data_IF_789399171814
#
_entry.id   IF_789399171814
#
_cell.length_a   1.000
_cell.length_b   1.000
_cell.length_c   1.000
_cell.angle_alpha   90.00
_cell.angle_beta   90.00
_cell.angle_gamma   90.00
#
_symmetry.space_group_name_H-M   'P 1'
#
loop_
_entity.id
_entity.type
_entity.pdbx_description
1 polymer ?
#
# COMPACT_ATOMS: atom_id res chain seq x y z
N UNK A 1 17.28 -12.04 -6.05
CA UNK A 1 17.50 -11.84 -4.46
C UNK A 1 16.58 -12.35 -3.79
N UNK A 2 16.97 -12.79 -2.63
CA UNK A 2 16.41 -14.14 -1.54
C UNK A 2 15.17 -13.14 -0.70
N UNK A 3 15.52 -11.83 -0.78
CA UNK A 3 14.61 -11.15 0.04
C UNK A 3 13.83 -9.99 -0.45
N UNK A 4 12.38 -10.36 -1.02
CA UNK A 4 11.44 -9.18 -1.96
C UNK A 4 11.49 -8.52 -0.79
N UNK A 5 10.99 -8.49 0.31
CA UNK A 5 11.23 -6.85 1.26
C UNK A 5 12.04 -5.91 0.78
N UNK A 6 13.40 -5.80 0.60
CA UNK A 6 14.34 -5.38 0.39
C UNK A 6 13.78 -4.04 -1.05
N UNK A 7 12.91 -4.47 -1.52
CA UNK A 7 11.93 -3.84 -2.64
C UNK A 7 11.26 -2.62 -2.01
N UNK A 8 10.71 -2.76 -0.59
CA UNK A 8 9.83 -1.87 0.00
C UNK A 8 10.52 -0.85 1.16
N UNK A 9 11.91 -0.67 1.69
CA UNK A 9 12.32 -0.30 2.39
C UNK A 9 12.68 1.19 2.37
N UNK A 10 12.66 1.94 3.07
CA UNK A 10 13.10 3.32 3.11
C UNK A 10 13.92 3.87 2.34
N UNK A 11 15.34 2.85 2.47
CA UNK A 11 15.80 3.23 1.60
C UNK A 11 15.85 3.25 0.12
N UNK A 12 14.97 1.87 -0.83
CA UNK A 12 14.68 1.60 -1.95
C UNK A 12 13.71 2.49 -2.14
N UNK A 13 12.91 3.53 -1.13
CA UNK A 13 11.92 4.33 -1.56
C UNK A 13 12.33 5.35 -1.66
N UNK A 14 13.62 5.78 -1.32
CA UNK A 14 14.30 7.19 -1.53
C UNK A 14 15.22 6.93 -2.95
N UNK A 15 15.85 6.17 -3.04
CA UNK A 15 16.33 5.65 -4.53
C UNK A 15 15.76 5.37 -5.57
N UNK A 16 14.42 5.22 -5.58
CA UNK A 16 13.53 4.89 -6.86
C UNK A 16 12.70 6.25 -6.86
N UNK A 17 12.34 7.25 -5.89
CA UNK A 17 11.54 8.12 -5.61
C UNK A 17 11.81 9.44 -5.47
N UNK A 18 11.37 10.66 -5.28
CA UNK A 18 11.96 12.03 -4.88
C UNK A 18 11.03 11.99 -3.43
N UNK A 19 11.76 11.71 -2.42
CA UNK A 19 10.98 11.72 -1.33
C UNK A 19 11.05 13.04 0.02
N UNK A 20 10.75 14.14 -0.04
CA UNK A 20 10.73 15.25 0.63
C UNK A 20 10.27 15.10 2.20
N UNK A 21 11.38 14.97 3.62
CA UNK A 21 11.08 15.04 4.54
C UNK A 21 9.98 16.17 5.13
N UNK A 22 8.83 16.18 6.21
CA UNK A 22 8.07 17.42 6.45
C UNK A 22 8.10 16.60 8.03
N UNK A 23 7.58 18.33 8.48
CA UNK A 23 7.51 17.85 10.26
C UNK A 23 5.97 18.42 10.73
N UNK A 24 5.20 18.08 11.16
CA UNK A 24 4.21 18.92 12.00
C UNK A 24 4.08 20.10 12.64
N UNK A 25 3.38 20.74 13.35
CA UNK A 25 3.32 21.78 13.84
C UNK A 25 4.40 22.12 15.03
N UNK A 26 5.69 23.11 14.64
CA UNK A 26 6.90 22.84 15.53
C UNK A 26 7.79 21.67 15.78
N UNK A 27 7.14 20.43 14.80
CA UNK A 27 8.40 19.10 15.27
C UNK A 27 9.57 19.66 14.02
N UNK A 28 11.07 19.15 15.15
CA UNK A 28 11.92 19.25 14.48
C UNK A 28 12.31 18.05 13.72
N UNK A 29 12.05 16.72 14.46
CA UNK A 29 11.98 15.36 13.69
C UNK A 29 12.05 15.00 12.49
N UNK A 30 10.71 15.76 11.98
CA UNK A 30 10.20 15.62 10.78
C UNK A 30 10.50 14.57 10.30
N UNK A 31 9.51 13.73 10.87
CA UNK A 31 9.05 12.22 10.02
C UNK A 31 8.48 11.83 9.09
N UNK A 32 7.58 13.16 9.26
CA UNK A 32 6.47 12.97 7.74
C UNK A 32 7.46 12.80 6.73
N UNK A 33 6.18 12.15 5.21
CA UNK A 33 7.35 11.90 4.05
C UNK A 33 6.11 12.67 2.77
N UNK A 34 6.69 13.18 2.16
CA UNK A 34 6.27 13.34 0.76
C UNK A 34 6.74 13.13 -0.31
N UNK A 35 5.85 12.05 -0.57
CA UNK A 35 6.95 10.97 -1.74
C UNK A 35 5.98 11.69 -3.42
N UNK A 36 6.88 11.49 -4.45
CA UNK A 36 6.64 12.13 -5.91
C UNK A 36 6.44 10.83 -6.54
N UNK A 37 4.89 11.05 -7.13
CA UNK A 37 5.09 9.90 -7.78
C UNK A 37 4.70 9.75 -9.17
N UNK A 38 4.59 9.43 -10.58
CA UNK A 38 3.93 9.35 -11.71
C UNK A 38 2.82 8.37 -11.49
N UNK A 39 1.68 9.10 -11.75
CA UNK A 39 0.28 8.25 -11.64
C UNK A 39 -0.60 8.59 -13.20
N UNK A 40 -1.02 7.74 -13.64
CA UNK A 40 -1.63 8.31 -14.96
C UNK A 40 -1.05 9.12 -15.87
N UNK A 41 0.06 9.48 -16.39
CA UNK A 41 1.02 10.19 -16.97
C UNK A 41 1.30 11.67 -16.19
N UNK A 42 0.68 11.88 -15.01
CA UNK A 42 0.73 12.77 -13.96
C UNK A 42 1.50 12.78 -12.70
N UNK A 43 2.39 13.52 -12.93
CA UNK A 43 3.29 13.79 -11.13
C UNK A 43 2.12 13.96 -10.36
N UNK A 44 2.06 13.06 -8.72
CA UNK A 44 1.23 13.50 -7.67
C UNK A 44 2.21 13.21 -6.72
N UNK A 45 1.25 14.42 -5.83
CA UNK A 45 2.48 14.31 -4.36
C UNK A 45 1.38 13.08 -3.50
N UNK A 46 2.03 12.54 -2.44
CA UNK A 46 1.78 11.70 -1.75
C UNK A 46 1.95 12.03 -0.27
N UNK A 47 1.41 11.87 0.83
CA UNK A 47 1.23 12.34 1.91
C UNK A 47 1.89 11.38 2.80
N UNK A 48 3.38 9.99 2.87
CA UNK A 48 3.73 9.27 3.37
C UNK A 48 4.62 8.37 1.67
N UNK A 49 4.16 6.76 1.95
CA UNK A 49 3.72 6.04 2.51
C UNK A 49 4.62 5.86 4.11
N UNK A 50 4.08 5.77 5.46
CA UNK A 50 4.32 5.37 6.44
C UNK A 50 5.02 4.07 6.36
N UNK A 51 5.66 3.27 7.41
CA UNK A 51 6.23 1.93 7.86
C UNK A 51 4.97 0.78 7.79
N UNK A 52 3.60 1.01 8.14
CA UNK A 52 2.72 0.22 9.09
C UNK A 52 1.74 0.42 7.27
N UNK A 53 1.84 1.54 7.13
CA UNK A 53 1.29 1.14 5.48
C UNK A 53 1.72 0.75 4.42
N UNK A 54 3.16 1.09 4.39
CA UNK A 54 3.96 -0.59 3.49
C UNK A 54 3.69 -1.84 3.93
N UNK A 55 4.06 -2.30 5.15
CA UNK A 55 3.43 -3.13 5.60
C UNK A 55 2.45 -4.00 5.82
N UNK A 56 0.99 -3.13 5.74
CA UNK A 56 -0.23 -3.50 5.36
C UNK A 56 -0.44 -3.63 3.55
N UNK A 57 -0.14 -3.06 2.37
CA UNK A 57 -0.36 -2.90 1.47
C UNK A 57 0.72 -3.79 0.59
N UNK A 58 1.79 -3.83 1.10
CA UNK A 58 3.26 -4.58 0.85
C UNK A 58 3.56 -6.25 0.66
N UNK A 59 3.83 -6.17 2.11
CA UNK A 59 4.65 -7.88 2.01
C UNK A 59 3.08 -8.91 2.71
N UNK A 60 2.12 -8.06 3.84
CA UNK A 60 0.92 -8.63 3.83
C UNK A 60 0.22 -9.21 2.85
N UNK A 61 0.02 -8.37 1.81
CA UNK A 61 -0.80 -8.69 0.22
C UNK A 61 -0.05 -9.20 -0.38
N UNK A 62 1.14 -9.65 -0.33
CA UNK A 62 2.20 -10.32 -1.41
C UNK A 62 2.76 -9.55 -2.31
N UNK A 63 2.53 -8.08 -2.48
CA UNK A 63 2.97 -6.84 -3.77
C UNK A 63 4.40 -6.30 -2.62
N UNK A 64 4.98 -6.25 -4.27
CA UNK A 64 6.72 -5.80 -3.78
C UNK A 64 7.49 -4.83 -4.83
N UNK A 65 5.94 -3.96 -5.29
CA UNK A 65 6.26 -3.02 -6.29
C UNK A 65 5.54 -1.79 -5.53
N UNK A 66 6.54 -0.48 -5.22
CA UNK A 66 6.74 0.60 -4.43
C UNK A 66 5.66 1.50 -4.77
N UNK A 67 5.44 1.30 -5.93
CA UNK A 67 4.49 1.98 -6.97
C UNK A 67 2.74 1.80 -6.54
N UNK A 68 2.87 0.63 -6.27
CA UNK A 68 1.51 0.47 -6.11
C UNK A 68 0.86 0.73 -4.46
N UNK A 69 2.16 0.45 -3.79
CA UNK A 69 2.02 0.16 -2.08
C UNK A 69 1.92 2.07 -1.90
N UNK A 70 2.09 2.60 -2.41
CA UNK A 70 2.13 4.30 -2.48
C UNK A 70 0.86 4.66 -3.13
N UNK A 71 0.55 4.03 -4.20
CA UNK A 71 -1.31 4.49 -4.41
C UNK A 71 -2.38 4.11 -3.51
N UNK A 72 -1.48 2.60 -3.02
CA UNK A 72 -3.06 2.02 -2.42
C UNK A 72 -3.12 2.56 -0.88
N UNK A 73 -2.07 3.24 -0.25
CA UNK A 73 -1.33 3.88 0.61
C UNK A 73 -2.20 5.59 0.08
N UNK A 74 -2.51 6.10 -0.64
CA UNK A 74 -2.80 7.23 -1.28
C UNK A 74 -4.16 7.13 -1.30
N UNK A 75 -4.64 6.21 -1.37
CA UNK A 75 -5.95 6.06 -1.87
C UNK A 75 -7.08 5.98 -0.21
N UNK A 76 -5.99 5.28 0.74
CA UNK A 76 -6.53 5.31 1.84
C UNK A 76 -6.79 6.96 2.60
N UNK A 77 -5.78 7.93 2.45
CA UNK A 77 -5.75 8.95 2.34
C UNK A 77 -7.08 9.84 2.08
N UNK A 78 -7.04 9.66 0.25
CA UNK A 78 -8.24 10.26 -0.16
C UNK A 78 -9.55 10.17 0.29
N UNK A 79 -9.73 8.82 0.76
CA UNK A 79 -11.24 8.38 1.12
C UNK A 79 -11.29 8.32 2.94
N UNK A 80 -10.19 8.69 3.42
CA UNK A 80 -9.96 8.23 4.73
C UNK A 80 -10.07 7.21 5.44
N UNK A 81 -9.41 6.36 5.18
CA UNK A 81 -9.59 4.76 5.72
C UNK A 81 -8.04 4.84 6.29
N UNK A 82 -8.10 3.63 7.49
CA UNK A 82 -7.22 3.29 8.43
C UNK A 82 -6.41 2.63 7.16
N UNK A 83 -5.13 3.06 6.88
CA UNK A 83 -4.23 1.74 6.09
C UNK A 83 -4.10 0.60 6.54
N UNK A 84 -3.94 0.63 7.74
CA UNK A 84 -3.56 -1.21 8.54
C UNK A 84 -4.50 -1.80 8.62
N UNK A 85 -5.86 -1.47 8.57
CA UNK A 85 -7.25 -2.28 9.04
C UNK A 85 -7.54 -2.38 7.23
N UNK A 86 -7.65 -1.10 6.64
CA UNK A 86 -7.42 -1.63 5.24
C UNK A 86 -6.79 -2.33 4.40
N UNK A 87 -5.34 -2.34 4.92
CA UNK A 87 -4.16 -3.46 3.86
C UNK A 87 -4.47 -5.05 4.76
N UNK A 88 -4.20 -5.11 5.94
CA UNK A 88 -5.12 -6.28 6.71
C UNK A 88 -6.35 -6.61 6.19
N UNK A 89 -7.41 -6.11 6.01
CA UNK A 89 -8.68 -6.77 5.67
C UNK A 89 -8.79 -7.33 4.07
N UNK A 90 -7.36 -6.78 3.48
CA UNK A 90 -7.35 -7.39 2.18
C UNK A 90 -6.59 -8.37 1.80
N UNK A 91 -5.62 -8.41 2.81
CA UNK A 91 -4.65 -9.18 3.24
C UNK A 91 -5.39 -10.82 3.86
N UNK A 92 -6.20 -10.61 4.73
CA UNK A 92 -7.40 -11.73 5.06
C UNK A 92 -8.53 -12.13 3.94
N UNK A 93 -8.79 -11.52 2.81
CA UNK A 93 -9.45 -11.36 1.81
C UNK A 93 -8.83 -12.75 0.75
N UNK A 94 -7.59 -12.30 0.41
CA UNK A 94 -6.70 -12.83 -0.12
C UNK A 94 -6.48 -14.17 0.17
N UNK A 95 -6.13 -14.36 1.91
CA UNK A 95 -5.77 -16.13 2.50
C UNK A 95 -7.01 -16.34 2.36
N UNK A 96 -8.25 -16.17 2.52
CA UNK A 96 -9.70 -16.74 2.15
C UNK A 96 -9.75 -17.49 1.04
N UNK A 97 -9.77 -16.45 -0.17
CA UNK A 97 -9.48 -16.63 -1.34
C UNK A 97 -8.58 -18.40 -1.52
N UNK A 98 -7.40 -17.81 -1.23
CA UNK A 98 -6.16 -18.35 -0.99
C UNK A 98 -6.53 -19.99 -0.92
N UNK A 99 -7.56 -20.13 0.03
CA UNK A 99 -7.53 -21.52 0.93
C UNK A 99 -9.12 -21.99 1.04
N UNK A 100 -9.32 -21.63 -0.46
CA UNK A 100 -11.18 -21.95 -0.77
C UNK A 100 -12.05 -21.78 0.60
N UNK A 101 -12.20 -20.98 1.50
CA UNK A 101 -13.02 -20.40 2.08
C UNK A 101 -13.63 -19.53 1.70
N UNK A 102 -15.14 -19.50 1.88
CA UNK A 102 -16.36 -18.94 2.14
C UNK A 102 -16.73 -18.24 0.37
N UNK A 103 -15.70 -18.83 -0.64
CA UNK A 103 -15.88 -18.46 -1.90
C UNK A 103 -17.32 -17.98 -2.65
N UNK A 104 -18.46 -18.79 -2.29
CA UNK A 104 -19.62 -18.38 -2.66
C UNK A 104 -20.29 -17.17 -2.62
N UNK A 105 -19.81 -16.84 -1.00
CA UNK A 105 -20.13 -15.85 -0.02
C UNK A 105 -19.19 -14.75 -0.77
N UNK A 106 -18.05 -14.79 -1.08
CA UNK A 106 -16.90 -13.87 -1.38
C UNK A 106 -17.35 -13.13 -2.71
N UNK A 107 -17.84 -14.30 -3.43
CA UNK A 107 -18.38 -14.06 -5.10
C UNK A 107 -19.56 -12.69 -5.05
N UNK A 108 -20.59 -13.23 -4.06
CA UNK A 108 -21.67 -12.45 -4.28
C UNK A 108 -21.62 -10.83 -3.92
N UNK A 109 -20.55 -10.78 -3.33
CA UNK A 109 -20.32 -9.33 -2.66
C UNK A 109 -19.22 -8.90 -4.20
N UNK A 110 -18.41 -9.60 -4.77
CA UNK A 110 -18.14 -8.99 -5.82
C UNK A 110 -18.56 -8.25 -7.10
N UNK A 111 -18.21 -7.10 -7.35
CA UNK A 111 -18.90 -6.67 -8.84
C UNK A 111 -18.19 -6.36 -9.74
N UNK A 112 -16.77 -5.82 -9.85
CA UNK A 112 -16.31 -5.33 -10.93
C UNK A 112 -14.71 -6.41 -10.87
N UNK A 113 -14.67 -7.33 -9.76
CA UNK A 113 -13.65 -7.72 -10.01
C UNK A 113 -13.82 -9.72 -9.73
N UNK A 114 -12.98 -10.64 -10.80
CA UNK A 114 -13.07 -11.74 -10.60
C UNK A 114 -12.41 -12.47 -9.62
N UNK A 115 -12.85 -13.83 -8.66
CA UNK A 115 -12.50 -13.97 -7.28
C UNK A 115 -10.72 -14.48 -7.92
N UNK A 116 -10.56 -14.87 -9.23
CA UNK A 116 -9.29 -15.58 -9.48
C UNK A 116 -8.06 -14.18 -10.24
N UNK A 117 -8.51 -12.70 -9.88
CA UNK A 117 -8.18 -11.86 -9.44
C UNK A 117 -7.24 -11.92 -8.40
N UNK A 118 -7.87 -12.18 -7.18
CA UNK A 118 -7.71 -11.67 -5.90
C UNK A 118 -6.61 -13.05 -5.69
N UNK A 119 -5.30 -12.05 -5.13
CA UNK A 119 -4.27 -13.33 -4.94
C UNK A 119 -2.84 -12.19 -4.81
#
# INVERSE_FOLDING_TARGET
NEFFAEKLTGKTLREEYAVLDYGCAGCTMRCGKTTIVEHEGKEIEVDGPEYESVAAFGPLCGVYNSKEVILSHHMCNVYGFDTISGGVSIAFLIYLVENNLGIDRIKSHLKDIEIGEIK
#
